data_IF_144828452543
#
_entry.id   IF_144828452543
#
_cell.length_a   1.000
_cell.length_b   1.000
_cell.length_c   1.000
_cell.angle_alpha   90.00
_cell.angle_beta   90.00
_cell.angle_gamma   90.00
#
_symmetry.space_group_name_H-M   'P 1'
#
loop_
_entity.id
_entity.type
_entity.pdbx_description
1 polymer ?
#
# COMPACT_ATOMS: atom_id res chain seq x y z
N UNK A 1 -6.41 -7.53 -18.09
CA UNK A 1 -6.38 -6.77 -18.92
C UNK A 1 -6.75 -5.25 -18.20
N UNK A 2 -5.72 -3.99 -18.75
CA UNK A 2 -5.35 -3.45 -17.15
C UNK A 2 -5.08 -2.09 -18.29
N UNK A 3 -6.54 -0.97 -17.67
CA UNK A 3 -6.95 0.31 -18.32
C UNK A 3 -5.67 0.73 -17.55
N UNK A 4 -4.67 1.69 -18.19
CA UNK A 4 -4.02 2.47 -17.74
C UNK A 4 -4.43 4.14 -17.46
N UNK A 5 -4.76 4.75 -16.02
CA UNK A 5 -4.90 5.88 -16.14
C UNK A 5 -3.16 6.75 -15.28
N UNK A 6 -2.79 7.17 -16.53
CA UNK A 6 -1.75 7.84 -16.56
C UNK A 6 -1.47 8.81 -15.07
N UNK A 7 -1.49 9.06 -13.87
CA UNK A 7 -1.00 10.39 -12.93
C UNK A 7 0.26 10.82 -13.82
N UNK A 8 0.43 11.18 -14.91
CA UNK A 8 1.72 12.11 -15.46
C UNK A 8 1.71 13.40 -14.55
N UNK A 9 2.71 14.03 -14.59
CA UNK A 9 2.88 15.51 -14.91
C UNK A 9 2.38 16.56 -15.62
N UNK A 10 1.68 17.32 -15.19
CA UNK A 10 0.58 18.05 -16.25
C UNK A 10 1.25 19.09 -16.90
N UNK A 11 1.31 17.99 -18.45
CA UNK A 11 1.95 19.05 -19.79
C UNK A 11 0.78 20.54 -20.11
N UNK A 12 1.22 21.45 -19.80
CA UNK A 12 0.83 22.57 -20.30
C UNK A 12 1.52 23.10 -21.46
N UNK A 13 0.45 24.44 -22.18
CA UNK A 13 0.89 25.17 -23.04
C UNK A 13 1.17 26.67 -21.99
N UNK A 14 2.41 27.20 -22.41
CA UNK A 14 2.21 28.25 -21.99
C UNK A 14 2.29 29.25 -22.83
N UNK A 15 2.22 30.68 -23.11
CA UNK A 15 2.33 31.78 -23.19
C UNK A 15 1.78 33.01 -22.50
N UNK A 16 1.85 34.63 -22.91
CA UNK A 16 1.84 35.42 -22.48
C UNK A 16 1.58 36.43 -23.32
N UNK A 17 0.76 37.56 -23.51
CA UNK A 17 0.64 38.58 -24.04
C UNK A 17 -0.01 40.04 -23.65
N UNK A 18 0.71 41.10 -24.17
CA UNK A 18 -0.06 42.31 -23.72
C UNK A 18 -1.71 42.54 -24.81
N UNK A 19 -1.44 42.09 -26.01
CA UNK A 19 -2.56 42.60 -26.82
C UNK A 19 -3.66 41.44 -26.78
N UNK A 20 -3.66 40.05 -27.47
CA UNK A 20 -4.91 39.69 -27.79
C UNK A 20 -4.50 37.84 -27.01
N UNK A 21 -5.62 37.10 -27.30
CA UNK A 21 -5.58 35.30 -26.79
C UNK A 21 -4.95 34.98 -28.05
N UNK A 22 -5.28 35.47 -29.16
CA UNK A 22 -4.26 35.18 -30.33
C UNK A 22 -2.90 35.39 -30.41
N UNK A 23 -3.07 36.39 -29.94
CA UNK A 23 -0.91 36.89 -30.05
C UNK A 23 -0.49 36.02 -28.90
N UNK A 24 -0.89 35.56 -28.15
CA UNK A 24 -0.71 34.49 -27.21
C UNK A 24 -0.36 32.96 -27.89
N UNK A 25 -1.16 33.04 -28.54
CA UNK A 25 -1.78 31.56 -29.42
C UNK A 25 -0.08 31.61 -30.23
N UNK A 26 -0.22 32.48 -31.05
CA UNK A 26 1.43 32.57 -31.55
C UNK A 26 2.60 32.08 -31.01
N UNK A 27 2.73 32.02 -30.08
CA UNK A 27 3.78 32.18 -29.19
C UNK A 27 3.79 30.74 -27.82
N UNK A 28 3.22 29.97 -28.16
CA UNK A 28 2.45 28.94 -27.45
C UNK A 28 3.93 27.64 -27.12
N UNK A 29 4.50 27.83 -25.68
CA UNK A 29 5.68 26.77 -25.39
C UNK A 29 4.86 25.84 -24.78
N UNK A 30 5.55 24.70 -25.14
CA UNK A 30 4.89 23.53 -24.41
C UNK A 30 6.21 23.10 -23.12
N UNK A 31 5.38 23.16 -21.89
CA UNK A 31 6.12 22.36 -21.07
C UNK A 31 5.62 21.36 -20.16
N UNK A 32 6.25 20.86 -19.12
CA UNK A 32 6.02 20.31 -18.59
C UNK A 32 5.68 21.48 -17.01
N UNK A 33 4.67 21.10 -16.49
CA UNK A 33 4.92 21.53 -14.69
C UNK A 33 4.99 21.19 -13.65
N UNK A 34 5.55 21.96 -12.73
CA UNK A 34 6.03 21.98 -11.69
C UNK A 34 6.04 20.82 -11.02
N UNK A 35 5.70 19.79 -10.02
CA UNK A 35 4.75 19.21 -9.52
C UNK A 35 3.99 19.49 -8.86
N UNK A 36 4.19 21.05 -8.00
CA UNK A 36 3.70 21.40 -7.30
C UNK A 36 2.31 22.11 -7.83
N UNK A 37 2.45 22.58 -9.07
CA UNK A 37 1.27 22.95 -9.78
C UNK A 37 0.65 21.90 -10.54
N UNK A 38 -0.90 21.82 -10.71
CA UNK A 38 -1.53 20.67 -11.27
C UNK A 38 -2.52 20.94 -11.73
N UNK A 39 -2.69 22.17 -12.27
CA UNK A 39 -3.72 22.88 -13.88
C UNK A 39 -2.98 23.44 -14.58
N UNK A 40 -3.60 23.64 -15.65
CA UNK A 40 -3.61 24.58 -16.92
C UNK A 40 -4.48 25.81 -16.36
N UNK A 41 -4.06 26.72 -16.64
CA UNK A 41 -5.02 28.10 -16.66
C UNK A 41 -4.63 28.89 -17.38
N UNK A 42 -5.84 29.82 -18.11
CA UNK A 42 -5.86 31.10 -18.69
C UNK A 42 -5.95 31.96 -17.63
N UNK A 43 -5.28 33.30 -17.72
CA UNK A 43 -4.98 34.02 -16.61
C UNK A 43 -5.33 35.41 -17.38
N UNK A 44 -6.72 36.18 -17.40
CA UNK A 44 -6.69 37.47 -18.08
C UNK A 44 -6.99 38.10 -16.52
N UNK A 45 -5.48 39.33 -16.80
CA UNK A 45 -5.99 40.48 -15.78
C UNK A 45 -5.62 41.80 -16.58
N UNK A 46 -6.91 42.36 -15.96
CA UNK A 46 -7.12 43.76 -16.70
C UNK A 46 -6.51 44.62 -15.14
N UNK A 47 -5.46 45.46 -15.23
CA UNK A 47 -5.08 46.58 -14.56
C UNK A 47 -4.55 47.88 -15.14
N UNK A 48 -3.46 48.30 -15.08
CA UNK A 48 -2.72 49.49 -16.01
C UNK A 48 -2.32 48.71 -17.45
N UNK A 49 -2.78 47.93 -17.32
CA UNK A 49 -2.36 47.10 -18.59
C UNK A 49 -3.31 46.00 -19.31
N UNK A 50 -3.86 45.52 -20.10
CA UNK A 50 -4.21 44.35 -20.39
C UNK A 50 -3.20 42.92 -20.57
N UNK A 51 -3.14 41.55 -19.60
CA UNK A 51 -2.44 40.87 -19.53
C UNK A 51 -3.27 39.21 -20.22
N UNK A 52 -3.04 39.00 -21.21
CA UNK A 52 -3.25 37.40 -21.60
C UNK A 52 -2.24 36.58 -21.77
N UNK A 53 -2.62 35.34 -20.22
CA UNK A 53 -1.33 34.39 -20.01
C UNK A 53 -2.22 33.01 -20.27
N UNK A 54 -1.17 31.86 -20.44
CA UNK A 54 -1.59 30.64 -19.88
C UNK A 54 -0.73 29.84 -19.96
N UNK A 55 -0.85 29.02 -18.68
CA UNK A 55 0.22 28.43 -18.08
C UNK A 55 -0.07 27.42 -16.78
N UNK A 56 0.90 27.17 -16.31
CA UNK A 56 0.75 25.77 -14.84
C UNK A 56 0.33 26.88 -13.80
N UNK A 57 -0.16 26.55 -13.45
CA UNK A 57 -1.20 27.31 -11.63
C UNK A 57 -1.43 26.02 -11.21
N UNK A 58 -1.90 26.29 -9.76
CA UNK A 58 -2.44 25.39 -8.67
C UNK A 58 -3.70 25.63 -8.34
N UNK A 59 -4.98 24.54 -8.53
CA UNK A 59 -6.07 24.69 -8.07
C UNK A 59 -6.40 25.15 -6.77
N UNK A 60 -5.66 25.61 -6.43
CA UNK A 60 -6.20 26.96 -5.14
C UNK A 60 -6.45 28.11 -5.70
N UNK A 61 -5.46 28.76 -6.49
CA UNK A 61 -5.37 30.07 -6.97
C UNK A 61 -6.95 30.49 -7.26
N UNK A 62 -7.34 29.65 -8.39
CA UNK A 62 -8.28 29.68 -9.02
C UNK A 62 -9.56 30.03 -8.75
N UNK A 63 -9.73 29.87 -7.18
CA UNK A 63 -11.36 29.65 -6.31
C UNK A 63 -11.41 30.81 -5.65
N UNK A 64 -10.59 32.25 -5.77
CA UNK A 64 -10.46 33.05 -5.14
C UNK A 64 -10.88 34.31 -6.38
N UNK A 65 -10.46 34.24 -7.62
CA UNK A 65 -11.05 35.27 -8.71
C UNK A 65 -11.55 35.16 -9.58
N UNK A 66 -12.72 36.33 -10.38
CA UNK A 66 -14.26 36.06 -10.67
C UNK A 66 -13.37 36.67 -12.10
N UNK A 67 -12.06 35.90 -12.25
CA UNK A 67 -12.07 35.43 -13.92
C UNK A 67 -11.55 34.50 -14.47
N UNK A 68 -11.86 33.63 -13.85
CA UNK A 68 -11.79 32.03 -14.25
C UNK A 68 -13.33 31.49 -15.19
N UNK A 69 -13.37 31.89 -16.50
CA UNK A 69 -14.49 31.52 -17.25
C UNK A 69 -15.19 30.19 -17.31
N UNK A 70 -16.58 29.38 -16.93
CA UNK A 70 -17.03 28.67 -16.62
C UNK A 70 -16.54 27.56 -17.66
N UNK A 71 -17.12 26.01 -17.16
CA UNK A 71 -16.71 24.94 -17.64
C UNK A 71 -17.07 23.75 -18.48
N UNK A 72 -17.03 23.44 -19.61
CA UNK A 72 -17.80 22.08 -19.96
C UNK A 72 -16.75 20.87 -20.36
N UNK A 73 -17.06 19.77 -18.96
CA UNK A 73 -16.70 18.69 -18.62
C UNK A 73 -15.73 18.50 -17.78
N UNK A 74 -15.99 19.10 -16.65
CA UNK A 74 -15.28 18.72 -15.67
C UNK A 74 -15.62 18.23 -14.52
N UNK A 75 -15.05 16.43 -14.31
CA UNK A 75 -15.25 15.50 -13.53
C UNK A 75 -14.88 16.14 -11.35
N UNK A 76 -15.49 16.13 -10.93
CA UNK A 76 -15.85 16.58 -9.66
C UNK A 76 -14.25 16.47 -9.07
N UNK A 77 -13.46 17.71 -8.87
CA UNK A 77 -11.81 17.52 -8.69
C UNK A 77 -11.85 17.05 -7.32
N UNK A 78 -11.24 15.95 -7.04
CA UNK A 78 -10.81 15.31 -5.44
C UNK A 78 -9.11 15.41 -5.09
N UNK A 79 -9.19 16.36 -4.31
CA UNK A 79 -7.54 16.10 -3.26
C UNK A 79 -6.92 14.64 -3.37
N UNK A 80 -5.89 14.32 -2.78
CA UNK A 80 -5.41 13.50 -2.57
C UNK A 80 -5.80 12.57 -1.32
N UNK A 81 -6.40 13.27 -0.30
CA UNK A 81 -6.87 12.89 0.48
C UNK A 81 -8.30 12.17 0.10
N UNK A 82 -9.28 13.10 -0.51
CA UNK A 82 -10.29 12.94 -0.96
C UNK A 82 -10.24 10.95 -1.94
N UNK A 83 -9.16 11.16 -2.88
CA UNK A 83 -8.81 10.37 -4.24
C UNK A 83 -8.72 9.18 -2.83
N UNK A 84 -7.85 9.41 -1.95
CA UNK A 84 -7.57 8.07 -0.64
C UNK A 84 -8.75 7.78 -0.21
N UNK A 85 -9.32 8.48 0.12
CA UNK A 85 -11.12 8.06 0.90
C UNK A 85 -11.79 7.53 -0.16
N UNK A 86 -11.96 7.85 -1.49
CA UNK A 86 -13.21 7.58 -1.95
C UNK A 86 -12.21 5.69 -2.71
N UNK A 87 -11.33 5.42 -2.57
CA UNK A 87 -9.98 4.39 -2.56
C UNK A 87 -10.31 3.92 -1.79
N UNK A 88 -11.43 3.97 -0.40
CA UNK A 88 -11.70 3.11 0.64
C UNK A 88 -13.20 2.89 0.60
N UNK A 89 -13.20 1.64 0.27
CA UNK A 89 -15.46 1.36 0.15
C UNK A 89 -15.86 1.66 1.39
N UNK A 90 -17.31 2.35 1.58
CA UNK A 90 -17.98 2.54 2.62
C UNK A 90 -17.12 3.42 3.53
N UNK A 91 -16.67 4.50 3.43
CA UNK A 91 -16.11 5.62 4.26
C UNK A 91 -16.02 4.96 5.54
N UNK A 92 -14.93 3.90 5.84
CA UNK A 92 -14.74 3.80 6.74
C UNK A 92 -13.66 4.16 7.72
N UNK A 93 -13.09 5.02 6.69
CA UNK A 93 -12.32 5.67 7.79
C UNK A 93 -12.62 7.38 7.25
N UNK A 94 -12.95 8.01 8.14
CA UNK A 94 -12.32 9.43 8.00
C UNK A 94 -11.33 10.20 8.15
N UNK A 95 -10.43 10.85 7.28
CA UNK A 95 -9.40 11.23 8.10
C UNK A 95 -9.87 12.71 8.52
N UNK A 96 -9.18 12.81 9.83
CA UNK A 96 -9.81 14.34 10.74
C UNK A 96 -10.21 15.34 10.09
N UNK A 97 -11.68 15.82 10.09
CA UNK A 97 -12.18 17.32 9.54
C UNK A 97 -11.88 18.48 9.91
N UNK A 98 -10.31 18.23 10.64
CA UNK A 98 -9.70 19.14 11.12
C UNK A 98 -9.10 19.37 9.91
N UNK A 99 -9.24 21.00 9.49
CA UNK A 99 -8.38 21.36 8.43
C UNK A 99 -6.96 21.60 7.83
N UNK A 100 -6.19 21.52 9.30
CA UNK A 100 -5.29 21.72 9.32
C UNK A 100 -4.13 20.31 9.21
N UNK A 101 -5.08 19.39 10.26
CA UNK A 101 -4.57 17.76 9.73
C UNK A 101 -4.41 17.47 8.43
N UNK A 102 -6.05 17.86 7.91
CA UNK A 102 -5.98 17.13 6.39
C UNK A 102 -5.35 17.73 5.55
N UNK A 103 -4.87 18.98 5.19
CA UNK A 103 -4.35 19.61 4.41
C UNK A 103 -2.19 19.15 4.77
N UNK A 104 -2.04 18.82 5.63
CA UNK A 104 -1.03 18.04 6.28
C UNK A 104 -0.51 16.80 5.39
N UNK A 105 -1.57 16.26 5.98
CA UNK A 105 -2.06 14.51 5.20
C UNK A 105 -2.04 14.96 3.26
N UNK A 106 -2.81 15.79 3.23
CA UNK A 106 -2.78 16.37 1.82
C UNK A 106 -1.56 16.20 0.93
N UNK A 107 -0.88 17.07 1.91
CA UNK A 107 0.82 17.82 1.61
C UNK A 107 1.64 16.68 1.15
N UNK A 108 1.08 15.80 2.56
CA UNK A 108 2.43 14.42 2.24
C UNK A 108 2.28 13.57 1.09
N UNK A 109 1.09 13.17 1.40
CA UNK A 109 0.18 12.38 -0.24
C UNK A 109 0.70 12.76 -1.42
N UNK A 110 0.88 13.96 -1.89
CA UNK A 110 0.87 14.81 -3.03
C UNK A 110 2.70 14.43 -3.25
N UNK A 111 3.44 15.03 -2.14
CA UNK A 111 4.78 14.55 -1.69
C UNK A 111 4.94 13.41 -2.38
N UNK A 112 4.44 12.38 -2.02
CA UNK A 112 4.93 11.08 -1.93
C UNK A 112 3.94 10.39 -3.44
N UNK A 113 3.49 11.02 -4.01
CA UNK A 113 2.56 10.78 -5.46
C UNK A 113 3.55 11.20 -6.20
N UNK A 114 4.16 12.39 -6.07
CA UNK A 114 5.29 13.05 -7.19
C UNK A 114 6.88 12.66 -7.14
N UNK A 115 6.87 12.05 -5.76
CA UNK A 115 7.92 11.45 -5.87
C UNK A 115 7.98 9.83 -6.60
N UNK A 116 6.72 8.72 -6.43
CA UNK A 116 6.28 7.93 -7.27
C UNK A 116 6.74 8.07 -8.51
N UNK A 117 5.67 8.97 -8.94
CA UNK A 117 5.50 9.36 -10.39
C UNK A 117 6.90 9.71 -10.76
N UNK A 118 7.90 10.62 -10.07
CA UNK A 118 9.65 10.65 -10.97
C UNK A 118 10.20 9.10 -10.91
N UNK A 119 9.99 8.60 -9.67
CA UNK A 119 10.54 7.44 -10.21
C UNK A 119 10.29 6.53 -11.54
N UNK A 120 8.99 6.65 -11.00
CA UNK A 120 8.20 5.71 -12.69
C UNK A 120 8.93 6.15 -13.53
N UNK A 121 8.91 7.36 -13.71
CA UNK A 121 9.39 8.11 -15.36
C UNK A 121 11.08 7.84 -15.63
N UNK A 122 11.80 7.65 -14.71
CA UNK A 122 13.07 6.96 -14.74
C UNK A 122 13.07 5.18 -14.67
N UNK A 123 12.38 4.71 -14.81
CA UNK A 123 11.69 3.06 -14.46
C UNK A 123 11.86 2.44 -15.94
N UNK A 124 11.52 3.49 -16.97
CA UNK A 124 11.10 2.98 -18.19
C UNK A 124 11.93 1.59 -19.32
N UNK A 125 12.38 1.25 -18.87
CA UNK A 125 13.08 -0.07 -18.81
C UNK A 125 13.59 -0.88 -17.66
N UNK A 126 12.70 -1.02 -16.73
CA UNK A 126 12.92 -1.64 -15.44
C UNK A 126 12.13 -2.61 -14.89
N UNK A 127 12.58 -3.87 -14.54
CA UNK A 127 11.42 -4.64 -13.89
C UNK A 127 10.61 -4.28 -12.59
N UNK A 128 9.46 -5.09 -12.21
CA UNK A 128 8.69 -4.95 -11.19
C UNK A 128 10.02 -4.71 -9.98
N UNK A 129 9.69 -3.49 -8.86
CA UNK A 129 10.62 -3.71 -7.78
C UNK A 129 11.40 -2.43 -7.97
N UNK A 130 10.70 -1.32 -8.87
CA UNK A 130 11.20 0.23 -8.36
C UNK A 130 11.00 0.32 -7.37
N UNK A 131 12.19 0.12 -6.32
CA UNK A 131 12.38 1.48 -4.92
C UNK A 131 11.43 2.60 -4.78
N UNK A 132 9.96 2.58 -4.61
CA UNK A 132 9.18 4.06 -4.11
C UNK A 132 10.07 4.31 -3.28
N UNK A 133 11.07 5.52 -3.51
CA UNK A 133 11.95 6.57 -2.39
C UNK A 133 12.91 5.65 -1.64
N UNK A 134 14.01 6.40 -1.29
CA UNK A 134 15.26 6.56 -0.52
C UNK A 134 15.27 6.77 0.79
N UNK A 135 13.58 7.09 1.11
CA UNK A 135 13.76 7.37 2.58
C UNK A 135 12.38 7.26 3.26
N UNK A 136 10.96 6.30 2.99
CA UNK A 136 10.60 6.32 4.13
C UNK A 136 9.47 4.49 3.50
N UNK A 137 9.20 4.01 4.26
CA UNK A 137 8.97 2.36 4.51
C UNK A 137 7.44 2.55 5.03
N UNK A 138 6.37 2.32 4.06
CA UNK A 138 5.05 2.23 4.61
C UNK A 138 4.18 0.91 5.07
N UNK A 139 3.66 0.29 5.81
CA UNK A 139 2.98 -0.64 6.19
C UNK A 139 2.06 -1.25 6.21
N UNK A 140 1.35 -1.43 5.08
CA UNK A 140 -0.37 -1.64 4.63
C UNK A 140 -0.57 -2.85 5.18
N UNK A 141 -1.20 -2.69 6.01
CA UNK A 141 -2.91 -3.78 6.20
C UNK A 141 -3.68 -3.95 6.43
N UNK A 142 -4.30 -4.68 5.13
CA UNK A 142 -5.94 -5.52 4.48
C UNK A 142 -6.06 -6.30 4.94
N UNK A 143 -7.50 -6.34 4.81
CA UNK A 143 -8.37 -7.76 4.86
C UNK A 143 -8.79 -7.79 3.47
N UNK A 144 -9.46 -8.88 3.15
CA UNK A 144 -10.39 -9.28 1.56
C UNK A 144 -10.98 -10.49 2.26
N UNK A 145 -12.40 -10.18 1.71
CA UNK A 145 -13.19 -11.70 2.01
C UNK A 145 -12.97 -12.41 0.65
N UNK A 146 -12.89 -13.37 0.87
CA UNK A 146 -12.52 -14.61 -0.18
C UNK A 146 -13.82 -14.78 -0.90
N UNK A 147 -15.04 -14.79 -0.17
CA UNK A 147 -16.26 -14.69 -0.94
C UNK A 147 -16.78 -14.01 -2.07
N UNK A 148 -16.38 -13.15 -2.55
CA UNK A 148 -16.95 -11.74 -2.84
C UNK A 148 -16.75 -12.36 -4.39
N UNK A 149 -16.06 -13.22 -4.98
CA UNK A 149 -16.39 -13.94 -6.60
C UNK A 149 -15.32 -13.25 -7.03
N UNK A 150 -15.05 -12.63 -8.48
CA UNK A 150 -14.60 -12.02 -9.25
C UNK A 150 -14.18 -10.66 -8.96
N UNK A 151 -14.49 -10.09 -7.48
CA UNK A 151 -13.81 -9.19 -7.04
C UNK A 151 -12.68 -9.49 -5.70
N UNK A 152 -12.71 -10.36 -5.47
CA UNK A 152 -11.65 -11.08 -4.34
C UNK A 152 -9.91 -10.21 -4.87
N UNK A 153 -9.62 -10.53 -5.87
CA UNK A 153 -8.42 -9.80 -6.45
C UNK A 153 -8.60 -8.44 -7.33
N UNK A 154 -9.98 -8.17 -7.39
CA UNK A 154 -9.76 -6.32 -7.49
C UNK A 154 -9.70 -5.86 -6.40
N UNK A 155 -9.23 -3.87 -6.92
CA UNK A 155 -9.00 -3.38 -5.63
C UNK A 155 -10.03 -3.16 -4.60
N UNK A 156 -11.15 -3.63 -5.14
CA UNK A 156 -12.66 -3.40 -4.44
C UNK A 156 -12.73 -4.56 -3.34
N UNK A 157 -12.01 -5.37 -3.05
CA UNK A 157 -12.01 -6.35 -2.57
C UNK A 157 -10.91 -6.51 -1.30
N UNK A 158 -10.29 -5.63 -1.43
CA UNK A 158 -9.06 -5.44 -0.20
C UNK A 158 -9.50 -3.65 0.50
N UNK A 159 -9.77 -4.25 2.03
CA UNK A 159 -10.31 -3.25 2.60
C UNK A 159 -8.36 -3.04 3.90
N UNK A 160 -8.32 -1.93 3.36
CA UNK A 160 -7.45 -1.19 4.05
C UNK A 160 -7.38 -0.52 5.46
N UNK A 161 -7.25 -1.75 6.18
CA UNK A 161 -7.64 -1.48 7.90
C UNK A 161 -6.19 -0.57 8.76
N UNK A 162 -5.33 -0.57 8.22
CA UNK A 162 -4.47 0.08 9.26
C UNK A 162 -3.28 0.55 8.11
N UNK A 163 -2.67 1.90 8.08
CA UNK A 163 -1.07 2.36 7.98
C UNK A 163 -0.29 3.06 8.64
N UNK A 164 0.92 2.46 8.06
CA UNK A 164 1.96 2.89 9.67
C UNK A 164 3.40 3.20 8.85
N UNK A 165 4.01 4.37 8.90
CA UNK A 165 5.28 4.88 8.25
C UNK A 165 5.91 4.07 9.21
N UNK A 166 7.05 3.14 9.29
CA UNK A 166 8.33 2.78 9.35
C UNK A 166 8.61 1.27 8.50
N UNK A 167 10.13 0.83 9.31
CA UNK A 167 10.81 -0.46 8.64
C UNK A 167 9.84 -1.50 9.05
N UNK A 168 9.44 -2.22 8.24
CA UNK A 168 8.96 -3.20 8.35
C UNK A 168 9.89 -4.06 9.05
N UNK A 169 9.65 -4.24 10.45
CA UNK A 169 10.43 -4.85 11.57
C UNK A 169 9.37 -5.03 12.31
N UNK A 170 9.49 -6.38 13.74
CA UNK A 170 8.75 -7.26 14.33
C UNK A 170 8.47 -5.92 15.53
N UNK A 171 8.68 -5.07 15.67
CA UNK A 171 8.56 -4.03 17.25
C UNK A 171 7.83 -3.22 16.40
N UNK A 172 8.01 -2.66 15.04
CA UNK A 172 7.21 -1.46 14.32
C UNK A 172 5.72 -2.38 14.50
N UNK A 173 5.64 -3.57 13.84
CA UNK A 173 4.60 -3.98 13.57
C UNK A 173 3.60 -4.12 15.23
N UNK A 174 4.29 -4.69 16.01
CA UNK A 174 3.54 -4.86 17.44
C UNK A 174 3.20 -3.74 17.74
N UNK A 175 3.75 -2.63 18.10
CA UNK A 175 3.35 -1.16 18.88
C UNK A 175 2.51 -0.53 17.88
N UNK A 176 2.73 -0.82 16.36
CA UNK A 176 1.86 0.14 15.59
C UNK A 176 0.61 -0.43 15.34
N UNK A 177 0.42 -1.76 15.21
CA UNK A 177 -0.99 -2.51 14.93
C UNK A 177 -1.29 -3.28 15.91
N UNK A 178 -0.67 -3.16 17.34
CA UNK A 178 -1.27 -3.61 18.78
C UNK A 178 -2.78 -3.94 18.93
N UNK A 179 -3.18 -3.05 18.41
CA UNK A 179 -4.58 -2.75 18.99
C UNK A 179 -5.41 -4.16 17.73
N UNK A 180 -5.16 -3.35 16.70
CA UNK A 180 -5.56 -4.72 15.94
C UNK A 180 -5.43 -5.99 16.05
N UNK A 181 -4.13 -6.46 16.29
CA UNK A 181 -4.16 -7.90 16.47
C UNK A 181 -4.56 -8.11 17.66
N UNK A 182 -4.72 -7.33 18.80
CA UNK A 182 -5.78 -7.86 19.81
C UNK A 182 -7.22 -7.88 19.60
N UNK A 183 -7.83 -7.08 18.92
CA UNK A 183 -8.97 -7.24 17.61
C UNK A 183 -9.07 -8.44 17.00
N UNK A 184 -8.29 -8.55 15.74
CA UNK A 184 -8.06 -9.76 15.75
C UNK A 184 -8.10 -11.24 15.90
N UNK A 185 -6.75 -11.08 16.78
CA UNK A 185 -7.27 -11.82 17.97
C UNK A 185 -8.27 -12.64 18.77
N UNK A 186 -8.95 -11.43 18.97
CA UNK A 186 -10.42 -11.95 19.90
C UNK A 186 -11.39 -12.61 19.11
N UNK A 187 -11.90 -11.82 17.64
CA UNK A 187 -12.42 -12.03 16.88
C UNK A 187 -12.30 -13.47 16.11
N UNK A 188 -11.20 -14.24 15.90
CA UNK A 188 -10.44 -15.21 15.76
C UNK A 188 -10.79 -16.81 16.99
N UNK A 189 -10.79 -16.12 18.17
CA UNK A 189 -10.75 -16.68 19.27
C UNK A 189 -13.23 -16.81 19.59
N UNK A 190 -13.83 -16.26 18.82
CA UNK A 190 -14.85 -16.09 19.25
C UNK A 190 -15.40 -17.38 17.76
N UNK A 191 -14.78 -16.89 16.81
CA UNK A 191 -14.86 -17.25 15.45
C UNK A 191 -16.28 -17.10 15.21
N UNK A 192 -16.92 -15.59 15.42
CA UNK A 192 -18.25 -15.07 15.33
C UNK A 192 -18.35 -13.85 15.46
N UNK A 193 -19.00 -13.43 14.89
CA UNK A 193 -19.22 -11.56 14.64
C UNK A 193 -20.93 -11.40 14.32
N UNK A 194 -21.55 -10.90 15.44
CA UNK A 194 -23.08 -10.25 15.09
C UNK A 194 -23.19 -8.82 14.53
N UNK A 195 -23.81 -9.07 13.09
CA UNK A 195 -24.22 -7.56 12.59
C UNK A 195 -25.58 -7.82 12.35
N UNK A 196 -26.19 -6.41 12.73
CA UNK A 196 -27.99 -6.69 12.49
C UNK A 196 -28.63 -7.60 12.67
N UNK A 197 -28.42 -8.35 13.79
CA UNK A 197 -28.89 -9.02 14.85
C UNK A 197 -28.78 -10.48 13.87
N UNK A 198 -27.41 -10.56 13.03
CA UNK A 198 -27.18 -11.87 12.18
C UNK A 198 -26.08 -12.25 12.90
N UNK A 199 -25.78 -13.67 13.54
CA UNK A 199 -24.46 -14.36 13.68
C UNK A 199 -23.96 -14.59 12.12
N UNK A 200 -22.85 -14.20 12.22
CA UNK A 200 -22.49 -14.79 10.77
C UNK A 200 -20.82 -15.31 11.89
N UNK A 201 -20.31 -16.69 11.23
CA UNK A 201 -19.26 -16.96 11.59
C UNK A 201 -17.92 -17.02 10.95
N UNK A 202 -17.16 -16.53 11.44
CA UNK A 202 -15.65 -15.88 10.56
C UNK A 202 -14.62 -17.00 10.50
N UNK A 203 -13.60 -16.87 9.91
CA UNK A 203 -12.38 -17.65 9.44
C UNK A 203 -11.78 -16.74 9.18
N UNK A 204 -10.41 -16.81 9.68
CA UNK A 204 -9.61 -15.87 9.53
C UNK A 204 -8.24 -16.43 8.61
N UNK A 205 -7.55 -16.20 7.23
CA UNK A 205 -6.47 -16.60 6.73
C UNK A 205 -5.11 -15.13 6.96
N UNK A 206 -4.49 -15.82 7.21
CA UNK A 206 -3.03 -14.62 6.99
C UNK A 206 -2.17 -14.81 5.82
N UNK A 207 -2.57 -14.37 4.99
CA UNK A 207 -1.79 -13.98 4.10
C UNK A 207 -0.58 -12.58 3.56
N UNK A 208 0.33 -12.64 2.81
CA UNK A 208 1.36 -11.99 2.27
C UNK A 208 2.73 -12.61 2.04
N UNK A 209 3.58 -12.07 1.48
CA UNK A 209 4.73 -12.08 0.99
C UNK A 209 5.75 -12.79 2.06
N UNK A 210 6.36 -13.65 1.80
CA UNK A 210 7.09 -15.01 2.79
C UNK A 210 7.78 -13.90 3.67
N UNK A 211 8.45 -12.93 3.86
CA UNK A 211 8.85 -12.11 4.32
C UNK A 211 8.25 -11.46 5.72
N UNK A 212 6.84 -10.95 5.13
CA UNK A 212 6.10 -10.44 6.22
C UNK A 212 5.14 -11.75 7.06
N UNK A 213 5.01 -12.60 6.55
CA UNK A 213 4.17 -14.16 7.19
C UNK A 213 5.38 -14.20 8.43
N UNK A 214 7.18 -14.44 8.03
CA UNK A 214 7.84 -14.58 9.16
C UNK A 214 7.83 -13.27 10.10
N UNK A 215 7.62 -12.34 9.66
CA UNK A 215 7.54 -11.22 11.00
C UNK A 215 6.41 -11.78 12.00
N UNK A 216 5.22 -11.66 10.78
CA UNK A 216 3.98 -12.20 11.65
C UNK A 216 3.66 -13.31 12.78
N UNK A 217 4.46 -14.08 12.24
CA UNK A 217 4.77 -15.62 13.14
C UNK A 217 5.91 -15.44 13.98
N UNK A 218 6.54 -14.19 13.94
CA UNK A 218 7.78 -13.75 14.95
C UNK A 218 9.12 -14.34 14.83
N UNK A 219 9.51 -15.12 13.62
CA UNK A 219 9.98 -15.81 13.20
C UNK A 219 11.52 -15.28 12.35
N UNK A 220 12.82 -15.53 12.41
CA UNK A 220 13.93 -14.88 11.92
C UNK A 220 13.61 -14.89 10.23
N UNK A 221 13.83 -13.82 9.71
CA UNK A 221 14.06 -13.95 7.76
C UNK A 221 14.36 -14.83 7.31
N UNK A 222 14.30 -15.44 6.40
CA UNK A 222 13.72 -16.35 5.37
C UNK A 222 15.38 -16.94 4.98
N UNK A 223 16.54 -16.30 4.72
CA UNK A 223 17.97 -17.04 5.31
C UNK A 223 18.34 -17.43 6.19
N UNK A 224 17.36 -18.16 6.92
CA UNK A 224 18.08 -18.14 8.97
C UNK A 224 18.10 -19.92 8.48
N UNK A 225 18.17 -20.30 9.56
CA UNK A 225 18.49 -22.21 9.63
C UNK A 225 16.96 -22.89 9.53
N UNK A 226 16.25 -22.41 10.21
CA UNK A 226 14.83 -22.80 10.95
C UNK A 226 14.10 -21.89 10.23
N UNK A 227 13.55 -21.08 9.02
CA UNK A 227 13.39 -19.94 8.65
C UNK A 227 11.67 -20.80 7.92
N UNK A 228 11.11 -22.14 7.85
CA UNK A 228 9.83 -22.91 7.47
C UNK A 228 9.04 -22.60 8.29
N UNK A 229 7.78 -21.77 7.86
CA UNK A 229 6.53 -21.60 8.72
C UNK A 229 5.95 -22.09 9.29
N UNK A 230 5.74 -23.54 8.35
CA UNK A 230 5.09 -24.80 8.89
C UNK A 230 5.96 -25.63 9.62
N UNK A 231 7.53 -25.98 9.27
CA UNK A 231 8.11 -26.91 9.91
C UNK A 231 9.16 -26.56 10.40
N UNK A 232 10.04 -27.45 11.45
CA UNK A 232 11.50 -26.87 11.62
C UNK A 232 12.26 -27.58 11.27
N UNK A 233 12.43 -27.86 10.13
CA UNK A 233 13.26 -28.21 8.86
C UNK A 233 14.31 -27.53 8.81
N UNK A 234 15.89 -28.01 9.13
CA UNK A 234 16.76 -27.22 9.10
C UNK A 234 17.67 -26.75 7.19
N UNK A 235 17.47 -25.52 7.08
CA UNK A 235 18.20 -25.29 5.46
C UNK A 235 18.64 -25.98 5.20
N UNK A 236 19.99 -26.80 5.19
CA UNK A 236 20.57 -27.61 4.56
C UNK A 236 19.34 -28.60 4.65
N UNK A 237 18.60 -28.93 5.14
CA UNK A 237 17.32 -30.39 4.45
C UNK A 237 16.09 -29.79 3.77
N UNK A 238 16.16 -28.46 3.53
CA UNK A 238 15.05 -28.03 2.58
C UNK A 238 14.68 -28.63 0.93
N UNK A 239 16.19 -29.12 0.52
CA UNK A 239 16.23 -29.32 -0.89
C UNK A 239 16.08 -31.05 -0.42
N UNK A 240 15.96 -32.12 0.18
CA UNK A 240 15.66 -33.49 0.05
C UNK A 240 14.41 -34.14 -0.39
N UNK A 241 14.42 -33.98 -1.58
CA UNK A 241 13.29 -34.73 -2.35
C UNK A 241 13.14 -35.85 -2.01
N UNK A 242 13.52 -36.66 -1.13
CA UNK A 242 13.86 -38.08 -0.74
C UNK A 242 12.64 -38.39 0.46
N UNK A 243 12.05 -37.16 1.00
CA UNK A 243 11.26 -36.93 2.03
C UNK A 243 9.96 -36.82 1.23
N UNK A 244 8.95 -37.07 1.75
CA UNK A 244 7.56 -36.83 1.21
C UNK A 244 7.21 -35.76 2.45
N UNK A 245 5.66 -35.13 2.04
CA UNK A 245 5.37 -34.11 2.70
C UNK A 245 4.97 -34.83 4.14
N UNK A 246 4.56 -36.05 4.42
CA UNK A 246 4.20 -36.29 5.54
C UNK A 246 5.27 -36.59 6.67
N UNK A 247 6.51 -36.80 5.98
CA UNK A 247 7.57 -36.59 7.05
C UNK A 247 7.56 -35.09 7.62
N UNK A 248 7.88 -34.12 6.70
CA UNK A 248 7.13 -32.64 6.98
C UNK A 248 5.90 -32.34 8.13
N UNK A 249 5.54 -33.22 8.10
CA UNK A 249 4.04 -32.85 8.78
C UNK A 249 3.85 -33.62 9.82
N UNK A 250 4.67 -34.27 9.99
CA UNK A 250 5.03 -35.58 11.50
C UNK A 250 4.76 -34.25 12.69
N UNK A 251 4.18 -34.76 13.78
CA UNK A 251 4.48 -33.88 15.36
C UNK A 251 5.72 -33.79 15.67
N UNK A 252 6.62 -33.85 14.95
CA UNK A 252 7.89 -33.41 15.88
C UNK A 252 8.45 -32.36 15.34
N UNK A 253 8.53 -32.31 13.85
CA UNK A 253 8.68 -31.46 12.71
C UNK A 253 7.48 -30.00 12.86
N UNK A 254 6.25 -30.43 12.61
CA UNK A 254 5.82 -29.20 12.60
C UNK A 254 5.46 -28.64 13.52
N UNK A 255 4.83 -27.11 13.49
CA UNK A 255 4.98 -26.21 13.78
C UNK A 255 3.27 -25.99 13.99
N UNK A 256 2.87 -25.85 15.82
CA UNK A 256 1.69 -25.20 16.29
C UNK A 256 1.96 -23.84 16.38
N UNK A 257 0.75 -23.46 17.10
CA UNK A 257 0.41 -22.46 17.57
C UNK A 257 1.13 -22.42 19.30
N UNK A 258 0.62 -23.20 19.90
CA UNK A 258 1.27 -23.81 21.34
C UNK A 258 2.62 -23.54 21.04
N UNK A 259 3.13 -24.09 19.95
CA UNK A 259 4.61 -24.50 20.23
C UNK A 259 5.37 -23.38 20.30
N UNK A 260 5.09 -22.74 19.01
CA UNK A 260 5.00 -21.14 18.99
C UNK A 260 5.64 -20.14 19.74
N UNK A 261 4.37 -20.13 20.94
CA UNK A 261 4.23 -19.15 22.44
C UNK A 261 5.37 -19.82 22.67
N UNK A 262 5.73 -20.95 23.09
CA UNK A 262 6.76 -21.38 23.82
C UNK A 262 8.27 -21.60 23.80
N UNK A 263 8.83 -21.87 22.06
CA UNK A 263 9.58 -21.37 21.82
C UNK A 263 10.36 -19.91 22.10
N UNK A 264 9.47 -19.47 21.68
CA UNK A 264 10.06 -17.47 21.82
C UNK A 264 10.35 -17.40 23.25
N UNK A 265 9.85 -17.89 24.20
CA UNK A 265 10.24 -17.89 25.65
C UNK A 265 11.34 -18.77 26.01
N UNK A 266 12.13 -19.55 25.35
CA UNK A 266 13.32 -20.37 25.84
C UNK A 266 14.32 -19.28 25.54
N UNK A 267 15.68 -19.39 26.26
CA UNK A 267 16.68 -18.63 26.37
C UNK A 267 17.53 -18.96 25.41
N UNK A 268 17.76 -20.19 25.52
CA UNK A 268 19.04 -21.12 24.35
C UNK A 268 18.28 -21.05 23.03
N UNK A 269 18.86 -19.68 22.27
CA UNK A 269 19.03 -19.67 20.70
C UNK A 269 18.48 -20.66 20.02
N UNK A 270 19.41 -22.21 19.97
CA UNK A 270 19.52 -23.40 19.49
C UNK A 270 18.20 -23.81 19.57
N UNK A 271 17.60 -23.97 20.64
CA UNK A 271 16.17 -24.27 20.86
C UNK A 271 15.12 -23.74 20.52
N UNK A 272 15.21 -22.06 20.23
CA UNK A 272 14.20 -21.76 19.99
C UNK A 272 13.59 -21.99 18.28
N UNK A 273 14.33 -22.78 17.73
CA UNK A 273 14.61 -23.22 16.09
C UNK A 273 13.66 -21.70 15.20
N UNK A 274 14.53 -20.66 15.78
CA UNK A 274 14.67 -18.94 14.77
C UNK A 274 12.98 -18.65 15.39
N UNK A 275 12.78 -19.07 16.17
CA UNK A 275 11.16 -18.20 16.96
C UNK A 275 11.73 -17.51 18.03
N UNK A 276 12.01 -15.78 17.68
CA UNK A 276 12.44 -14.81 18.24
C UNK A 276 11.30 -14.58 19.12
N UNK A 277 10.45 -14.48 18.55
CA UNK A 277 9.05 -13.11 19.56
C UNK A 277 7.26 -14.55 18.94
N UNK A 278 7.18 -14.08 19.80
CA UNK A 278 5.25 -14.66 19.96
C UNK A 278 4.74 -14.66 18.44
N UNK A 279 3.88 -15.32 17.79
CA UNK A 279 3.17 -14.91 17.10
C UNK A 279 2.19 -13.37 17.24
N UNK A 280 2.15 -12.48 16.38
CA UNK A 280 1.44 -11.21 16.60
C UNK A 280 0.10 -11.53 16.20
N UNK A 281 -0.39 -12.93 15.59
CA UNK A 281 -1.72 -13.22 15.12
C UNK A 281 -1.75 -14.53 15.56
N UNK A 282 -2.91 -14.74 16.32
CA UNK A 282 -3.41 -16.38 16.46
C UNK A 282 -3.86 -17.27 15.30
N UNK A 283 -3.60 -17.18 14.79
CA UNK A 283 -4.09 -17.98 12.99
C UNK A 283 -3.61 -19.43 13.13
N UNK A 284 -3.88 -20.46 13.24
CA UNK A 284 -3.49 -21.74 12.82
C UNK A 284 -2.78 -21.90 11.11
N UNK A 285 -1.41 -22.61 11.46
CA UNK A 285 -1.05 -22.43 10.43
C UNK A 285 -1.56 -23.09 9.01
N UNK A 286 -2.28 -24.06 9.08
CA UNK A 286 -3.14 -24.38 7.96
C UNK A 286 -3.92 -22.86 7.04
N UNK A 287 -4.08 -22.27 7.94
CA UNK A 287 -4.34 -20.82 7.74
C UNK A 287 -3.73 -19.99 7.21
N UNK A 288 -2.37 -20.13 7.50
CA UNK A 288 -1.57 -18.92 6.74
C UNK A 288 -1.22 -19.56 5.57
N UNK A 289 -1.34 -18.78 4.23
CA UNK A 289 -1.18 -19.12 3.25
C UNK A 289 -0.21 -17.95 2.22
N UNK A 290 0.90 -18.74 1.75
CA UNK A 290 1.82 -17.51 1.20
C UNK A 290 1.42 -16.98 -0.62
N UNK A 291 1.55 -15.94 -0.39
CA UNK A 291 1.76 -15.37 -1.71
C UNK A 291 2.49 -16.07 -3.18
N UNK A 292 1.48 -16.53 -3.90
CA UNK A 292 2.08 -17.45 -4.97
C UNK A 292 2.82 -16.08 -6.07
N UNK A 293 2.33 -15.51 -6.54
CA UNK A 293 2.93 -14.27 -6.96
C UNK A 293 4.47 -13.96 -6.77
N UNK A 294 4.95 -13.98 -5.10
CA UNK A 294 6.03 -13.34 -5.08
C UNK A 294 6.81 -14.81 -5.09
N UNK A 295 6.28 -15.95 -4.15
CA UNK A 295 6.63 -17.32 -4.81
C UNK A 295 7.11 -17.42 -5.87
N UNK A 296 6.40 -17.36 -6.85
CA UNK A 296 6.76 -17.71 -8.80
C UNK A 296 8.09 -16.33 -9.42
N UNK A 297 7.72 -15.42 -8.50
CA UNK A 297 8.91 -14.54 -9.20
C UNK A 297 10.38 -15.04 -8.93
N UNK A 298 10.28 -15.55 -7.31
CA UNK A 298 11.50 -16.09 -7.34
C UNK A 298 12.14 -17.44 -7.89
N UNK A 299 11.18 -18.10 -8.14
CA UNK A 299 11.77 -19.52 -8.90
C UNK A 299 11.93 -19.21 -9.98
N UNK A 300 11.06 -17.83 -10.59
CA UNK A 300 11.27 -17.47 -12.01
C UNK A 300 13.42 -17.02 -12.19
N UNK A 301 13.16 -16.12 -10.79
CA UNK A 301 14.46 -15.48 -10.67
C UNK A 301 15.42 -16.52 -10.57
N UNK A 302 15.76 -17.65 -10.63
CA UNK A 302 16.50 -18.97 -10.77
C UNK A 302 16.49 -19.53 -11.30
N UNK A 303 15.42 -19.75 -12.16
CA UNK A 303 15.39 -20.38 -13.63
C UNK A 303 16.01 -19.89 -14.71
N UNK A 304 16.14 -18.72 -14.95
CA UNK A 304 16.66 -17.56 -16.03
C UNK A 304 17.90 -17.05 -15.35
#
# INVERSE_FOLDING_TARGET
>A
MLVVSTGCALDCYSCTSQVSWEDCAKNLTKGTCSPNLDNCAKLYARGNGEVFAKGCDTSYECSNQETCEERTGVRPQHTYTDLLEFSIPGNFFAISEDPITRREIHKHLQRLAGAVCSEYKKAKGGRDGARMTRNFSFILMSFALPDLGDDVMAAKGNHTIAVVKGKENYSTLQESFGDVFLEINKLNSEKKIKVNDRVINLEFFLGGDYKFILLMMGLKGAMSYYACVWCKVHKNDRSKMDLDLDYYHSSDLKRTMKEMNELAQKQNAKEKYCCEHKPLVNIEMDHVILDELHLLLRIIDVLI
#
